data_IF_658681186594
#
_entry.id   IF_658681186594
#
_cell.length_a   1.000
_cell.length_b   1.000
_cell.length_c   1.000
_cell.angle_alpha   90.00
_cell.angle_beta   90.00
_cell.angle_gamma   90.00
#
_symmetry.space_group_name_H-M   'P 1'
#
loop_
_entity.id
_entity.type
_entity.pdbx_description
1 polymer ?
#
# COMPACT_ATOMS: atom_id res chain seq x y z
N UNK A 1 -4.66 9.94 -30.12
CA UNK A 1 -6.16 9.26 -30.43
C UNK A 1 -7.36 9.63 -29.41
N UNK A 2 -7.83 10.94 -29.40
CA UNK A 2 -8.44 11.80 -28.49
C UNK A 2 -10.02 11.31 -28.56
N UNK A 3 -10.49 11.44 -27.56
CA UNK A 3 -12.08 11.06 -27.34
C UNK A 3 -12.56 12.45 -26.39
N UNK A 4 -12.81 12.93 -27.13
CA UNK A 4 -14.11 14.25 -26.51
C UNK A 4 -15.15 13.44 -26.35
N UNK A 5 -15.79 13.64 -25.59
CA UNK A 5 -17.62 13.52 -25.10
C UNK A 5 -18.11 14.43 -24.18
N UNK A 6 -18.53 15.53 -24.36
CA UNK A 6 -19.77 16.47 -23.39
C UNK A 6 -19.71 17.48 -24.86
N UNK A 7 -20.52 16.95 -25.35
CA UNK A 7 -21.60 17.96 -26.00
C UNK A 7 -22.60 18.45 -25.95
N UNK A 8 -22.74 19.47 -25.10
CA UNK A 8 -24.43 20.04 -24.50
C UNK A 8 -24.99 20.71 -25.75
N UNK A 9 -26.18 20.10 -25.66
CA UNK A 9 -27.00 20.48 -26.74
C UNK A 9 -27.91 21.81 -26.06
N UNK A 10 -28.04 22.79 -26.59
CA UNK A 10 -28.61 23.75 -26.05
C UNK A 10 -30.03 23.87 -27.45
N UNK A 11 -31.03 23.68 -26.65
CA UNK A 11 -32.58 24.09 -27.54
C UNK A 11 -32.84 25.12 -27.08
N UNK A 12 -32.75 26.06 -27.88
CA UNK A 12 -33.59 27.25 -27.48
C UNK A 12 -35.28 27.71 -27.67
N UNK A 13 -35.56 27.02 -26.54
CA UNK A 13 -37.19 27.34 -27.12
C UNK A 13 -37.85 28.68 -27.05
N UNK A 14 -38.41 29.42 -28.24
CA UNK A 14 -38.94 31.01 -27.87
C UNK A 14 -40.38 30.53 -27.37
N UNK A 15 -40.52 31.01 -26.57
CA UNK A 15 -41.71 31.12 -26.01
C UNK A 15 -42.44 32.70 -26.03
N UNK A 16 -43.88 32.67 -27.12
CA UNK A 16 -44.47 33.81 -26.93
C UNK A 16 -44.85 34.12 -25.62
N UNK A 17 -44.95 35.59 -25.90
CA UNK A 17 -45.51 36.53 -24.42
C UNK A 17 -47.08 36.71 -25.00
N UNK A 18 -48.07 36.41 -24.38
CA UNK A 18 -49.41 36.82 -24.09
C UNK A 18 -49.73 37.05 -22.56
N UNK A 19 -49.29 38.72 -22.95
CA UNK A 19 -49.76 39.83 -21.76
C UNK A 19 -50.96 39.16 -20.89
N UNK A 20 -51.09 39.28 -19.60
CA UNK A 20 -52.25 38.83 -18.77
C UNK A 20 -51.76 38.78 -17.12
N UNK A 21 -52.21 40.00 -16.58
CA UNK A 21 -52.73 40.01 -15.16
C UNK A 21 -51.52 39.63 -14.12
N UNK A 22 -50.94 40.15 -13.35
CA UNK A 22 -50.50 40.43 -11.87
C UNK A 22 -50.89 39.59 -11.00
N UNK A 23 -49.79 38.79 -10.33
CA UNK A 23 -50.17 38.18 -9.00
C UNK A 23 -48.73 37.98 -8.36
N UNK A 24 -48.24 39.30 -7.07
CA UNK A 24 -47.37 38.69 -6.40
C UNK A 24 -46.95 37.33 -5.75
N UNK A 25 -46.41 36.69 -6.08
CA UNK A 25 -46.49 35.59 -5.46
C UNK A 25 -44.71 35.03 -5.20
N UNK A 26 -44.24 35.24 -4.07
CA UNK A 26 -42.27 35.21 -3.98
C UNK A 26 -42.64 33.76 -3.28
N UNK A 27 -41.62 33.33 -4.93
CA UNK A 27 -41.89 31.91 -4.68
C UNK A 27 -40.15 32.06 -4.13
N UNK A 28 -39.58 31.56 -3.31
CA UNK A 28 -37.89 31.80 -2.20
C UNK A 28 -38.27 30.01 -3.09
N UNK A 29 -37.10 29.92 -4.18
CA UNK A 29 -36.51 29.21 -4.86
C UNK A 29 -35.41 28.61 -3.57
N UNK A 30 -35.37 27.78 -3.25
CA UNK A 30 -34.49 27.06 -2.51
C UNK A 30 -33.43 26.37 -3.18
N UNK A 31 -32.18 27.09 -3.51
CA UNK A 31 -31.15 26.33 -4.05
C UNK A 31 -30.75 25.21 -3.31
N UNK A 32 -30.88 24.24 -3.18
CA UNK A 32 -30.19 22.88 -2.34
C UNK A 32 -28.92 22.92 -3.33
N UNK A 33 -27.79 23.52 -2.65
CA UNK A 33 -26.64 23.13 -3.11
C UNK A 33 -26.40 21.48 -2.47
N UNK A 34 -26.32 20.08 -3.17
CA UNK A 34 -26.22 19.60 -3.19
C UNK A 34 -24.33 19.46 -3.05
N UNK A 35 -23.72 19.83 -1.31
CA UNK A 35 -22.56 19.35 -1.42
C UNK A 35 -22.26 18.02 -1.86
N UNK A 36 -21.35 17.27 -2.89
CA UNK A 36 -20.92 15.93 -2.90
C UNK A 36 -19.51 16.03 -2.19
N UNK A 37 -19.91 16.02 -0.50
CA UNK A 37 -18.57 15.53 -0.27
C UNK A 37 -18.23 14.67 -0.63
N UNK A 38 -16.81 14.52 -1.27
CA UNK A 38 -15.92 13.37 -2.10
C UNK A 38 -15.03 13.03 -0.88
N UNK A 39 -15.44 11.39 -0.31
CA UNK A 39 -15.10 11.43 1.05
C UNK A 39 -13.80 10.78 0.21
N UNK A 40 -12.31 11.38 0.59
CA UNK A 40 -10.65 11.28 -0.40
C UNK A 40 -10.68 10.21 0.95
N UNK A 41 -11.26 9.13 0.36
CA UNK A 41 -10.98 7.79 1.36
C UNK A 41 -9.43 7.70 1.24
N UNK A 42 -8.89 7.79 2.55
CA UNK A 42 -7.37 7.53 2.56
C UNK A 42 -7.20 6.09 1.88
N UNK A 43 -6.12 6.18 0.65
CA UNK A 43 -5.70 5.53 0.08
C UNK A 43 -5.20 4.05 0.37
N UNK A 44 -5.74 3.24 1.07
CA UNK A 44 -4.99 1.94 1.68
C UNK A 44 -4.51 0.78 1.10
N UNK A 45 -3.15 0.33 0.84
CA UNK A 45 -2.71 -0.53 0.49
C UNK A 45 -4.04 -1.68 0.72
N UNK A 46 -3.96 -2.64 -0.34
CA UNK A 46 -4.86 -4.30 -0.22
C UNK A 46 -3.90 -5.53 0.38
N UNK A 47 -3.92 -6.73 0.44
CA UNK A 47 -3.33 -7.29 0.86
C UNK A 47 -3.03 -7.78 -0.82
N UNK A 48 -3.92 -8.00 -1.80
CA UNK A 48 -4.19 -8.41 -3.27
C UNK A 48 -2.44 -7.03 -3.93
N UNK A 49 -2.77 -5.62 -3.46
CA UNK A 49 -1.87 -4.60 -3.60
C UNK A 49 -0.32 -5.06 -3.12
N UNK A 50 -0.36 -5.57 -2.17
CA UNK A 50 1.13 -5.77 -1.44
C UNK A 50 1.36 -7.33 -1.75
N UNK A 51 1.09 -7.98 -2.44
CA UNK A 51 1.46 -9.83 -2.80
C UNK A 51 1.90 -9.25 -3.96
N UNK A 52 0.99 -8.78 -4.86
CA UNK A 52 1.29 -7.95 -6.48
C UNK A 52 3.05 -7.28 -6.10
N UNK A 53 3.02 -6.40 -5.39
CA UNK A 53 4.04 -5.47 -5.29
C UNK A 53 5.21 -5.91 -4.88
N UNK A 54 5.32 -7.06 -3.68
CA UNK A 54 6.59 -7.80 -3.41
C UNK A 54 7.12 -8.76 -3.68
N UNK A 55 6.20 -9.44 -4.91
CA UNK A 55 6.33 -10.16 -6.39
C UNK A 55 7.20 -9.40 -6.97
N UNK A 56 6.71 -7.82 -7.41
CA UNK A 56 7.46 -7.12 -8.63
C UNK A 56 8.83 -7.17 -8.04
N UNK A 57 9.19 -6.95 -6.68
CA UNK A 57 10.01 -6.25 -6.24
C UNK A 57 10.91 -7.26 -5.95
N UNK A 58 10.61 -8.20 -5.82
CA UNK A 58 11.65 -9.68 -5.80
C UNK A 58 12.16 -10.11 -7.22
N UNK A 59 10.90 -10.28 -8.32
CA UNK A 59 11.27 -10.31 -9.95
C UNK A 59 12.98 -9.22 -10.14
N UNK A 60 12.56 -8.05 -9.52
CA UNK A 60 13.72 -6.77 -10.00
C UNK A 60 14.78 -7.04 -9.14
N UNK A 61 15.01 -7.34 -8.04
CA UNK A 61 16.22 -7.55 -7.14
C UNK A 61 17.06 -8.92 -8.19
N UNK A 62 16.06 -10.01 -8.37
CA UNK A 62 16.68 -11.06 -9.36
C UNK A 62 17.14 -10.80 -10.61
N UNK A 63 16.98 -9.82 -11.25
CA UNK A 63 17.37 -9.29 -12.27
C UNK A 63 18.08 -8.71 -12.24
N UNK A 64 18.34 -7.63 -11.32
CA UNK A 64 19.35 -6.09 -11.16
C UNK A 64 20.57 -6.67 -9.99
N UNK A 65 19.97 -7.38 -9.06
CA UNK A 65 20.80 -7.25 -7.82
C UNK A 65 20.76 -6.11 -7.45
N UNK A 66 20.50 -4.65 -7.30
CA UNK A 66 20.39 -3.66 -7.08
C UNK A 66 19.49 -3.53 -6.06
N UNK A 67 19.94 -3.26 -4.52
CA UNK A 67 19.08 -2.78 -2.90
C UNK A 67 18.70 -1.54 -3.10
N UNK A 68 19.58 -0.73 -3.69
CA UNK A 68 19.56 1.01 -3.31
C UNK A 68 18.34 1.53 -4.02
N UNK A 69 17.89 1.34 -5.05
CA UNK A 69 16.88 1.69 -5.48
C UNK A 69 15.29 1.70 -4.50
N UNK A 70 15.29 0.44 -3.64
CA UNK A 70 14.57 0.26 -2.75
C UNK A 70 14.81 1.24 -1.16
N UNK A 71 15.83 2.47 -1.47
CA UNK A 71 16.11 3.05 -0.37
C UNK A 71 15.47 4.71 -0.71
N UNK A 72 14.46 4.55 -1.70
CA UNK A 72 14.35 6.16 -2.42
C UNK A 72 12.77 6.50 -1.38
N UNK A 73 12.91 7.23 -0.71
CA UNK A 73 11.17 7.90 -0.10
C UNK A 73 10.46 8.03 -0.81
N UNK A 74 10.56 8.92 -2.21
CA UNK A 74 9.57 8.77 -3.08
C UNK A 74 9.58 8.31 -4.47
N UNK A 75 10.21 7.14 -4.42
CA UNK A 75 10.59 6.29 -5.74
C UNK A 75 9.01 4.90 -5.30
N UNK A 76 9.27 4.33 -6.52
CA UNK A 76 8.18 3.84 -6.59
C UNK A 76 7.66 2.51 -5.92
N UNK A 77 8.88 2.45 -4.86
CA UNK A 77 8.39 1.36 -3.95
C UNK A 77 7.91 1.79 -2.84
N UNK A 78 7.36 2.84 -2.70
CA UNK A 78 6.54 3.51 -1.49
C UNK A 78 5.55 3.89 -2.15
N UNK A 79 4.46 3.24 -2.01
CA UNK A 79 2.84 3.81 -2.23
C UNK A 79 1.68 3.90 -1.61
N UNK A 80 0.83 4.26 -1.41
CA UNK A 80 0.02 4.25 -0.47
C UNK A 80 0.20 4.46 1.07
N UNK A 81 0.00 3.65 1.96
CA UNK A 81 -0.21 3.81 3.32
C UNK A 81 1.75 2.79 3.61
N UNK A 82 2.37 2.17 2.61
CA UNK A 82 2.63 1.63 2.47
C UNK A 82 4.13 1.46 1.55
N UNK A 83 5.37 0.34 1.72
CA UNK A 83 6.71 0.38 1.21
C UNK A 83 7.06 -1.21 0.99
N UNK A 84 8.18 -1.27 -0.03
CA UNK A 84 9.19 -2.48 0.44
C UNK A 84 10.21 -2.11 1.15
N UNK A 85 11.04 -2.91 1.25
CA UNK A 85 11.86 -2.91 1.95
C UNK A 85 12.59 -4.42 1.68
N UNK A 86 13.80 -4.67 2.17
CA UNK A 86 14.71 -5.56 2.12
C UNK A 86 15.43 -5.96 2.87
N UNK A 87 15.57 -7.37 3.00
CA UNK A 87 16.42 -8.36 4.03
C UNK A 87 17.51 -8.94 2.98
N UNK A 88 19.21 -8.75 3.44
CA UNK A 88 20.00 -9.86 2.99
C UNK A 88 19.91 -11.14 3.70
N UNK A 89 19.69 -11.87 3.66
CA UNK A 89 19.63 -13.16 4.60
C UNK A 89 21.37 -13.70 4.52
N UNK A 90 22.38 -13.56 3.90
CA UNK A 90 23.21 -13.85 4.16
C UNK A 90 24.29 -13.13 4.99
N UNK A 91 24.29 -11.62 5.07
CA UNK A 91 24.41 -11.10 6.19
C UNK A 91 23.50 -10.78 6.96
N UNK A 92 22.33 -11.11 7.07
CA UNK A 92 21.28 -11.36 8.06
C UNK A 92 20.67 -9.87 8.54
N UNK A 93 21.12 -9.06 7.54
CA UNK A 93 20.21 -7.75 8.02
C UNK A 93 19.65 -7.16 7.18
N UNK A 94 19.10 -5.74 7.67
CA UNK A 94 18.30 -4.50 6.40
C UNK A 94 19.55 -4.33 5.66
N UNK A 95 18.77 -4.78 4.49
CA UNK A 95 19.83 -4.03 3.08
C UNK A 95 19.11 -2.75 2.46
N UNK A 96 17.97 -2.95 2.79
CA UNK A 96 17.12 -1.56 2.13
C UNK A 96 15.31 -1.05 2.93
N UNK A 97 15.73 0.09 3.43
CA UNK A 97 14.31 0.59 4.15
C UNK A 97 14.49 2.20 3.68
N UNK A 98 13.10 2.43 3.06
CA UNK A 98 12.89 3.75 2.22
C UNK A 98 12.35 4.97 3.02
N UNK A 99 11.51 4.71 4.33
CA UNK A 99 11.51 5.29 5.62
C UNK A 99 11.42 5.52 7.10
N UNK A 100 12.90 4.11 7.50
CA UNK A 100 13.50 4.25 8.33
C UNK A 100 15.40 3.72 7.72
N UNK A 101 15.99 4.79 7.19
CA UNK A 101 17.22 4.18 6.63
C UNK A 101 18.49 4.02 7.72
N UNK A 102 17.67 4.64 8.83
CA UNK A 102 18.71 4.01 9.91
C UNK A 102 18.57 2.97 10.54
N UNK A 103 17.77 1.97 9.95
CA UNK A 103 17.70 0.05 10.12
C UNK A 103 18.62 -0.17 9.20
N UNK A 104 19.31 0.45 8.07
CA UNK A 104 20.01 -0.23 7.12
C UNK A 104 21.15 -1.03 7.45
N UNK A 105 21.44 -2.14 7.87
CA UNK A 105 22.86 -2.48 8.45
C UNK A 105 22.41 -3.00 9.86
N UNK A 106 21.15 -2.92 10.61
CA UNK A 106 20.78 -3.47 11.85
C UNK A 106 20.51 -5.33 11.56
N UNK A 107 21.07 -6.29 12.37
CA UNK A 107 20.38 -6.91 12.25
C UNK A 107 19.26 -7.38 12.22
N UNK A 108 18.74 -8.64 11.98
CA UNK A 108 17.23 -8.87 11.87
C UNK A 108 17.20 -9.11 12.83
N UNK A 109 17.83 -9.97 13.94
CA UNK A 109 17.23 -10.51 15.29
C UNK A 109 17.63 -9.42 16.32
N UNK A 110 17.72 -8.22 16.21
CA UNK A 110 18.07 -7.32 16.84
C UNK A 110 16.26 -6.41 16.43
N UNK A 111 15.44 -6.36 15.41
CA UNK A 111 14.40 -5.67 15.41
C UNK A 111 13.40 -5.94 15.92
N UNK A 112 12.93 -4.93 16.98
CA UNK A 112 11.93 -4.93 17.92
C UNK A 112 10.32 -4.82 17.27
N UNK A 113 9.56 -5.33 17.58
CA UNK A 113 7.94 -4.84 17.59
C UNK A 113 7.55 -3.81 18.51
N UNK A 114 7.06 -3.00 17.51
CA UNK A 114 7.24 -1.38 18.74
C UNK A 114 6.17 -1.37 19.37
N UNK A 115 4.93 -2.05 19.92
CA UNK A 115 4.13 -2.08 20.55
C UNK A 115 4.76 -2.68 21.76
N UNK A 116 5.18 -4.05 21.74
CA UNK A 116 5.41 -5.10 22.87
C UNK A 116 7.01 -5.03 22.83
N UNK A 117 8.04 -4.47 22.10
CA UNK A 117 9.05 -5.18 22.50
C UNK A 117 9.81 -6.11 21.99
N UNK A 118 9.19 -6.71 21.56
CA UNK A 118 9.65 -8.34 21.00
C UNK A 118 10.22 -8.36 20.24
N UNK A 119 11.43 -8.98 20.13
CA UNK A 119 11.73 -8.96 18.63
C UNK A 119 11.30 -9.71 17.50
N UNK A 120 11.06 -9.54 16.26
CA UNK A 120 10.60 -9.47 15.32
C UNK A 120 10.53 -11.18 14.51
N UNK A 121 12.23 -11.44 14.97
CA UNK A 121 12.54 -12.71 13.82
C UNK A 121 14.05 -13.17 14.45
N UNK A 122 13.73 -14.00 15.77
CA UNK A 122 14.75 -14.01 16.29
C UNK A 122 15.70 -14.85 16.38
N UNK A 123 15.04 -15.74 14.88
CA UNK A 123 16.33 -16.44 14.04
C UNK A 123 16.10 -16.64 12.61
N UNK A 124 17.13 -15.40 12.28
CA UNK A 124 16.88 -15.04 11.07
C UNK A 124 17.85 -15.93 10.04
N UNK A 125 18.27 -17.06 10.36
CA UNK A 125 18.68 -17.95 9.66
C UNK A 125 17.76 -18.87 8.70
N UNK A 126 17.10 -19.50 10.29
CA UNK A 126 15.74 -20.22 10.02
C UNK A 126 14.61 -19.59 9.28
N UNK A 127 14.25 -18.12 9.57
CA UNK A 127 13.68 -17.16 8.57
C UNK A 127 13.99 -17.36 7.39
N UNK A 128 14.97 -17.01 6.77
CA UNK A 128 15.16 -16.94 5.57
C UNK A 128 15.34 -18.54 4.71
N UNK A 129 15.33 -19.53 5.43
CA UNK A 129 14.99 -20.59 5.07
C UNK A 129 13.51 -20.26 4.91
N UNK A 130 13.20 -20.54 5.43
CA UNK A 130 11.66 -20.53 5.40
C UNK A 130 11.08 -19.80 4.28
N UNK A 131 11.38 -18.66 3.83
CA UNK A 131 10.44 -17.70 2.63
C UNK A 131 11.16 -18.29 1.75
N UNK A 132 12.71 -18.44 1.76
CA UNK A 132 13.27 -19.07 0.46
C UNK A 132 12.41 -20.83 -0.19
N UNK A 133 12.34 -21.49 0.76
CA UNK A 133 11.46 -22.71 0.83
C UNK A 133 9.52 -22.73 0.24
N UNK A 134 8.78 -21.23 0.76
CA UNK A 134 7.80 -21.10 0.82
C UNK A 134 7.93 -20.41 -0.96
N UNK A 135 7.89 -20.95 -2.51
CA UNK A 135 7.08 -20.60 -3.28
C UNK A 135 5.87 -19.14 -2.97
N UNK A 136 4.64 -19.65 -2.25
CA UNK A 136 3.66 -18.46 -2.39
C UNK A 136 3.98 -17.39 -1.48
N UNK A 137 5.38 -17.55 -0.48
CA UNK A 137 5.85 -16.07 0.06
C UNK A 137 5.32 -16.54 1.56
N UNK A 138 5.85 -15.69 2.75
CA UNK A 138 4.80 -16.00 3.87
C UNK A 138 4.89 -14.79 4.53
N UNK A 139 3.65 -14.29 5.45
CA UNK A 139 2.94 -13.95 6.00
C UNK A 139 3.52 -13.73 7.65
N UNK A 140 3.53 -12.50 7.98
CA UNK A 140 3.82 -12.46 9.46
C UNK A 140 3.26 -11.06 10.25
N UNK A 141 2.49 -11.12 11.42
CA UNK A 141 1.95 -10.43 12.46
C UNK A 141 3.02 -9.38 12.77
N UNK A 142 3.22 -8.31 12.69
CA UNK A 142 4.09 -7.16 13.77
C UNK A 142 3.17 -6.27 14.44
N UNK A 143 3.61 -5.14 14.95
CA UNK A 143 2.76 -3.75 15.56
C UNK A 143 4.46 -3.00 15.33
N UNK A 144 4.11 -2.12 13.88
CA UNK A 144 4.60 -0.44 13.12
C UNK A 144 4.13 0.27 12.93
N UNK A 145 4.80 1.45 13.00
CA UNK A 145 4.22 2.46 12.82
C UNK A 145 4.13 2.73 11.62
N UNK A 146 2.79 3.31 11.01
CA UNK A 146 2.47 3.89 9.86
C UNK A 146 3.59 4.45 8.85
N UNK A 147 4.03 5.32 7.99
CA UNK A 147 4.79 6.19 7.33
C UNK A 147 3.75 7.47 7.86
N UNK A 148 4.77 8.39 8.35
CA UNK A 148 4.76 9.55 9.80
C UNK A 148 3.93 9.40 10.65
N UNK A 149 3.60 8.17 10.99
CA UNK A 149 3.05 8.01 11.98
C UNK A 149 3.81 7.50 13.41
N UNK A 150 3.83 8.07 15.25
CA UNK A 150 4.18 7.76 15.63
C UNK A 150 3.53 6.20 16.57
N UNK A 151 2.73 6.45 16.19
CA UNK A 151 1.96 4.80 17.30
C UNK A 151 2.09 3.42 16.08
N UNK A 152 2.00 2.57 16.78
CA UNK A 152 2.33 1.40 16.45
C UNK A 152 0.62 0.52 15.93
N UNK A 153 0.83 0.24 15.02
CA UNK A 153 -0.57 0.02 14.31
C UNK A 153 0.16 -1.78 14.03
N UNK A 154 -1.38 -2.26 14.25
CA UNK A 154 -1.02 -4.06 13.39
C UNK A 154 -0.71 -3.89 11.85
N UNK A 155 0.50 -4.61 11.80
CA UNK A 155 0.69 -4.87 10.54
C UNK A 155 1.04 -6.37 10.36
N UNK A 156 0.79 -6.69 9.11
CA UNK A 156 0.83 -7.72 8.22
C UNK A 156 1.88 -7.61 7.03
N UNK A 157 2.99 -8.16 7.29
CA UNK A 157 4.18 -8.24 6.27
C UNK A 157 3.95 -9.34 5.50
N UNK A 158 4.29 -9.48 4.05
CA UNK A 158 4.26 -10.53 3.60
C UNK A 158 6.13 -10.37 2.98
N UNK A 159 6.53 -11.69 2.89
CA UNK A 159 7.97 -11.86 2.37
C UNK A 159 8.20 -12.72 1.34
N UNK A 160 8.49 -12.55 0.13
CA UNK A 160 9.24 -13.30 -0.69
C UNK A 160 10.77 -13.36 -1.30
N UNK A 161 11.19 -14.87 -1.14
CA UNK A 161 12.89 -14.88 -1.85
C UNK A 161 13.05 -13.84 -3.58
N UNK A 162 13.95 -13.41 -3.29
CA UNK A 162 14.42 -12.58 -4.64
C UNK A 162 15.70 -14.33 -5.20
N UNK A 163 14.79 -14.78 -6.13
CA UNK A 163 15.67 -15.88 -6.77
C UNK A 163 17.23 -15.71 -7.19
N UNK A 164 18.36 -16.44 -6.84
CA UNK A 164 19.45 -16.42 -7.33
C UNK A 164 20.14 -14.85 -6.67
N UNK A 165 20.05 -14.36 -5.81
CA UNK A 165 20.08 -13.01 -5.06
C UNK A 165 20.10 -13.68 -3.50
N UNK A 166 20.74 -13.24 -2.28
CA UNK A 166 20.50 -13.43 -1.17
C UNK A 166 19.02 -11.96 -0.55
N UNK A 167 18.50 -11.99 -1.28
CA UNK A 167 17.46 -10.81 -0.82
C UNK A 167 16.09 -11.58 -0.55
N UNK A 168 15.47 -11.43 0.46
CA UNK A 168 14.14 -10.82 0.54
C UNK A 168 13.35 -9.72 0.16
N UNK A 169 12.56 -9.39 -0.50
CA UNK A 169 11.56 -8.39 -0.50
C UNK A 169 10.51 -8.61 0.64
N UNK A 170 10.05 -7.36 0.90
CA UNK A 170 8.87 -7.16 2.06
C UNK A 170 7.89 -6.12 1.79
N UNK A 171 6.94 -6.56 1.93
CA UNK A 171 6.42 -5.28 2.33
C UNK A 171 4.71 -5.31 3.69
N UNK A 172 3.95 -4.62 3.77
CA UNK A 172 3.18 -5.21 4.61
C UNK A 172 1.88 -4.31 4.31
N UNK A 173 0.81 -4.64 5.11
CA UNK A 173 -0.74 -3.60 5.11
C UNK A 173 -1.21 -3.74 6.76
N UNK A 174 -1.23 -2.68 6.88
CA UNK A 174 -2.14 -2.03 8.15
C UNK A 174 -3.45 -2.89 8.33
N UNK A 175 -3.71 -3.71 8.91
CA UNK A 175 -5.24 -4.34 8.70
C UNK A 175 -5.78 -5.21 10.28
N UNK A 176 -6.54 -4.21 10.56
CA UNK A 176 -7.18 -5.31 12.42
C UNK A 176 -7.38 -6.78 12.17
N UNK A 177 -8.54 -7.05 10.64
CA UNK A 177 -9.45 -8.07 11.01
C UNK A 177 -8.62 -8.81 10.47
N UNK A 178 -7.65 -8.87 8.95
CA UNK A 178 -7.33 -9.87 8.45
C UNK A 178 -6.01 -10.65 8.89
N UNK A 179 -6.58 -12.53 8.53
CA UNK A 179 -6.07 -13.35 9.44
C UNK A 179 -5.04 -13.85 8.97
N UNK A 180 -3.89 -14.54 9.23
CA UNK A 180 -2.53 -15.26 8.48
C UNK A 180 -3.09 -15.98 7.79
N UNK A 181 -3.99 -17.06 8.03
CA UNK A 181 -4.70 -17.94 7.01
C UNK A 181 -5.26 -17.31 5.74
N UNK A 182 -5.88 -16.17 6.40
CA UNK A 182 -6.49 -16.04 5.01
C UNK A 182 -5.66 -15.07 4.09
N UNK A 183 -4.77 -14.45 4.02
CA UNK A 183 -3.55 -13.96 3.34
C UNK A 183 -3.10 -14.91 2.91
N UNK A 184 -2.65 -16.20 3.49
CA UNK A 184 -1.39 -17.00 3.01
C UNK A 184 -2.45 -18.07 2.04
N UNK A 185 -3.88 -18.14 1.83
CA UNK A 185 -4.73 -18.85 1.26
C UNK A 185 -4.37 -17.85 -0.33
N UNK A 186 -4.65 -16.28 0.04
CA UNK A 186 -4.96 -15.35 -1.07
C UNK A 186 -2.89 -15.27 -1.89
N UNK A 187 -2.07 -15.51 -1.09
CA UNK A 187 -1.07 -16.01 -1.58
C UNK A 187 -0.44 -17.08 -2.44
N UNK A 188 -1.35 -17.64 -2.33
CA UNK A 188 -1.02 -19.15 -2.63
C UNK A 188 -1.85 -19.34 -4.35
N UNK A 189 -2.83 -18.66 -4.64
CA UNK A 189 -3.34 -18.51 -6.08
C UNK A 189 -2.63 -17.64 -6.55
N UNK A 190 -2.39 -18.60 -7.99
CA UNK A 190 -2.14 -17.74 -8.79
C UNK A 190 -2.53 -17.09 -9.79
#
# INVERSE_FOLDING_TARGET
>A
MGVDWCRFSSHKRRFHMKSGKIFAGVTVALLSVGLCTVAVGQDHATPQDVVAKVREAAITLSKTGDVKQFDERQGPWVWKDTYIFIYDCDKKVMAAHPIKPEMIGQEISTIKDAKYGKILIPDAAAFCKTVRDTASGVWKEFWWPKPGEKEASRKLLYYVSAKGTPYLAASGVYDDKATIAELSKLSSMK
#
